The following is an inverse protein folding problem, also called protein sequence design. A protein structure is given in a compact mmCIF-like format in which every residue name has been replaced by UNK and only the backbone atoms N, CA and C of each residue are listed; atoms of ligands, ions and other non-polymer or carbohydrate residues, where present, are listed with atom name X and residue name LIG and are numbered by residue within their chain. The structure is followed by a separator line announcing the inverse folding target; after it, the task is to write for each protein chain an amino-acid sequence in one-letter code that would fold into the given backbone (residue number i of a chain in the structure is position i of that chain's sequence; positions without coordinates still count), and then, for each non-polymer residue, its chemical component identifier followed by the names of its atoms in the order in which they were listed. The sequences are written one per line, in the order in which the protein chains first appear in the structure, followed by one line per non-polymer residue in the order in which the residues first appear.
data_IF_974154593631
#
_entry.id   IF_974154593631
#
_cell.length_a   1.000
_cell.length_b   1.000
_cell.length_c   1.000
_cell.angle_alpha   90.00
_cell.angle_beta   90.00
_cell.angle_gamma   90.00
#
_symmetry.space_group_name_H-M   'P 1'
#
loop_
_entity.id
_entity.type
_entity.pdbx_description
1 polymer ?
#
# COMPACT_ATOMS: atom_id res chain seq x y z
N UNK A 1 10.63 -30.47 -6.67
CA UNK A 1 11.05 -29.70 -8.07
C UNK A 1 9.90 -28.69 -7.00
N UNK A 2 9.90 -27.22 -6.41
CA UNK A 2 9.21 -26.95 -6.04
C UNK A 2 8.64 -25.79 -6.93
N UNK A 3 6.77 -26.06 -7.24
CA UNK A 3 6.51 -25.04 -7.98
C UNK A 3 5.72 -23.94 -7.32
N UNK A 4 6.27 -23.65 -6.53
CA UNK A 4 5.49 -22.19 -5.35
C UNK A 4 6.47 -21.09 -5.29
N UNK A 5 7.67 -20.76 -5.85
CA UNK A 5 8.89 -19.84 -5.65
C UNK A 5 8.75 -19.08 -6.63
N UNK A 6 8.02 -19.27 -8.09
CA UNK A 6 7.32 -18.52 -8.91
C UNK A 6 6.52 -17.17 -8.53
N UNK A 7 5.52 -17.67 -7.57
CA UNK A 7 4.09 -17.20 -7.21
C UNK A 7 4.63 -16.12 -5.97
N UNK A 8 5.32 -16.21 -5.21
CA UNK A 8 6.56 -15.36 -4.17
C UNK A 8 6.80 -13.82 -4.56
N UNK A 9 7.47 -14.37 -5.69
CA UNK A 9 8.62 -13.72 -6.63
C UNK A 9 7.42 -12.53 -7.68
N UNK A 10 6.31 -12.84 -7.92
CA UNK A 10 5.16 -12.07 -8.54
C UNK A 10 4.55 -11.08 -7.98
N UNK A 11 4.19 -11.71 -6.74
CA UNK A 11 3.57 -10.62 -5.63
C UNK A 11 4.30 -9.87 -5.02
N UNK A 12 5.39 -10.12 -4.67
CA UNK A 12 6.50 -8.97 -4.25
C UNK A 12 7.02 -8.11 -5.22
N UNK A 13 6.65 -8.35 -6.26
CA UNK A 13 7.17 -7.39 -7.25
C UNK A 13 6.14 -6.74 -7.78
N UNK A 14 4.88 -6.87 -7.75
CA UNK A 14 3.63 -6.62 -8.04
C UNK A 14 3.38 -5.43 -6.61
N UNK A 15 4.04 -5.95 -5.79
CA UNK A 15 3.27 -5.27 -4.50
C UNK A 15 4.32 -3.56 -4.40
N UNK A 16 6.09 -3.86 -4.84
CA UNK A 16 6.89 -2.80 -4.93
C UNK A 16 6.60 -1.85 -6.05
N UNK A 17 6.14 -2.31 -7.32
CA UNK A 17 5.49 -1.96 -8.70
C UNK A 17 4.44 -1.11 -8.19
N UNK A 18 3.29 -1.17 -6.84
CA UNK A 18 2.44 -0.79 -6.78
C UNK A 18 2.93 0.41 -5.76
N UNK A 19 3.76 -0.10 -4.84
CA UNK A 19 4.17 1.33 -3.66
C UNK A 19 5.50 2.32 -4.62
N UNK A 20 5.86 1.92 -5.72
CA UNK A 20 6.67 2.99 -6.87
C UNK A 20 5.89 4.26 -7.28
N UNK A 21 4.57 3.11 -8.39
CA UNK A 21 3.59 4.05 -8.63
C UNK A 21 2.91 4.82 -7.92
N UNK A 22 2.82 4.79 -6.97
CA UNK A 22 2.08 5.46 -5.82
C UNK A 22 3.06 7.13 -5.43
N UNK A 23 4.15 7.08 -5.84
CA UNK A 23 5.30 7.80 -5.37
C UNK A 23 5.64 8.66 -7.07
N UNK A 24 4.87 8.36 -7.69
CA UNK A 24 5.16 8.98 -9.31
C UNK A 24 4.56 10.11 -9.60
N UNK A 25 3.51 11.03 -8.59
CA UNK A 25 1.87 11.52 -9.40
C UNK A 25 2.24 12.74 -8.79
N UNK A 26 3.17 13.54 -8.31
CA UNK A 26 3.53 14.42 -7.94
C UNK A 26 4.62 15.46 -8.45
N UNK A 27 5.30 15.36 -9.26
CA UNK A 27 6.63 15.69 -9.65
C UNK A 27 5.78 16.37 -11.46
N UNK A 28 5.51 17.22 -11.65
CA UNK A 28 5.11 17.85 -13.21
C UNK A 28 4.28 19.14 -12.49
N UNK A 29 4.70 20.40 -12.24
CA UNK A 29 4.72 21.70 -12.28
C UNK A 29 6.11 22.54 -11.52
N UNK A 30 7.43 22.13 -12.46
CA UNK A 30 8.16 23.67 -12.70
C UNK A 30 7.62 24.98 -13.47
N UNK A 31 7.42 25.42 -11.97
CA UNK A 31 7.08 26.89 -12.06
C UNK A 31 8.41 27.73 -12.27
N UNK A 32 8.34 28.01 -14.31
CA UNK A 32 9.62 28.90 -14.74
C UNK A 32 9.49 30.21 -13.41
N UNK A 33 10.64 31.08 -13.54
CA UNK A 33 10.40 32.38 -12.80
C UNK A 33 10.40 33.17 -13.74
N UNK A 34 8.73 33.76 -14.03
CA UNK A 34 8.44 34.48 -14.71
C UNK A 34 9.30 36.10 -14.57
N UNK A 35 10.13 36.80 -15.66
CA UNK A 35 10.43 38.35 -15.68
C UNK A 35 9.59 38.84 -15.64
N UNK A 36 10.34 39.87 -14.84
CA UNK A 36 9.84 41.78 -14.64
C UNK A 36 9.26 41.88 -15.86
N UNK A 37 8.01 42.69 -15.76
CA UNK A 37 7.82 43.66 -17.23
C UNK A 37 6.94 44.49 -16.77
N UNK A 38 6.44 45.91 -17.02
CA UNK A 38 6.46 47.03 -16.45
C UNK A 38 4.54 47.05 -16.84
N UNK A 39 3.99 48.06 -16.14
CA UNK A 39 2.94 48.37 -16.06
C UNK A 39 1.86 48.69 -17.42
N UNK A 40 1.23 48.15 -18.09
CA UNK A 40 0.03 48.92 -19.26
C UNK A 40 -1.43 48.72 -18.94
N UNK A 41 -2.26 49.65 -19.02
CA UNK A 41 -3.63 50.41 -19.14
C UNK A 41 -4.24 49.31 -18.79
N UNK A 42 -5.42 49.64 -18.05
CA UNK A 42 -6.59 49.31 -17.79
C UNK A 42 -7.77 49.14 -19.06
N UNK A 43 -7.68 47.91 -19.40
CA UNK A 43 -9.07 48.00 -19.98
C UNK A 43 -10.63 47.11 -19.23
N UNK A 44 -11.48 47.70 -19.60
CA UNK A 44 -12.53 47.32 -18.56
C UNK A 44 -13.06 46.14 -18.68
N UNK A 45 -13.81 45.51 -18.01
CA UNK A 45 -14.33 43.71 -17.74
C UNK A 45 -15.32 43.53 -19.00
N UNK A 46 -14.78 42.07 -19.45
CA UNK A 46 -16.12 41.88 -19.94
C UNK A 46 -17.05 41.10 -19.20
N UNK A 47 -18.29 41.35 -19.42
CA UNK A 47 -19.72 40.82 -18.42
C UNK A 47 -19.20 39.52 -18.15
N UNK A 48 -19.98 39.03 -16.98
CA UNK A 48 -19.86 37.76 -17.04
C UNK A 48 -21.47 37.02 -16.84
N UNK A 49 -21.57 36.23 -17.99
CA UNK A 49 -22.48 35.37 -17.89
C UNK A 49 -22.96 34.61 -16.91
N UNK A 50 -24.73 34.77 -16.11
CA UNK A 50 -25.40 33.68 -14.97
C UNK A 50 -25.27 32.26 -15.59
N UNK A 51 -24.73 31.48 -13.94
CA UNK A 51 -24.42 30.17 -13.88
C UNK A 51 -26.14 29.96 -14.06
N UNK A 52 -26.04 29.28 -15.79
CA UNK A 52 -27.45 28.07 -15.43
C UNK A 52 -27.50 26.95 -14.28
N UNK A 53 -28.45 26.72 -13.88
CA UNK A 53 -29.46 25.28 -12.66
C UNK A 53 -29.00 24.41 -13.81
N UNK A 54 -28.23 23.36 -13.34
CA UNK A 54 -28.38 21.87 -13.80
C UNK A 54 -28.41 21.25 -12.81
N UNK A 55 -29.58 20.24 -12.62
CA UNK A 55 -29.78 19.32 -11.45
C UNK A 55 -29.91 17.68 -12.42
N UNK A 56 -30.42 16.65 -11.88
CA UNK A 56 -29.41 16.22 -10.96
C UNK A 56 -28.61 14.77 -11.42
N UNK A 57 -27.52 14.04 -10.45
CA UNK A 57 -27.24 12.96 -10.83
C UNK A 57 -28.23 11.74 -11.83
N UNK A 58 -27.12 11.26 -12.44
CA UNK A 58 -26.93 10.08 -12.87
C UNK A 58 -26.41 9.00 -12.56
N UNK A 59 -27.78 8.33 -11.72
CA UNK A 59 -27.02 6.63 -10.80
C UNK A 59 -26.22 5.76 -11.56
N UNK A 60 -25.11 5.00 -11.16
CA UNK A 60 -24.59 3.96 -12.23
C UNK A 60 -25.10 3.00 -11.78
N UNK A 61 -25.40 2.43 -13.32
CA UNK A 61 -26.36 1.04 -13.15
C UNK A 61 -25.65 0.43 -12.27
N UNK A 62 -26.41 -0.98 -12.29
CA UNK A 62 -26.69 -1.85 -11.27
C UNK A 62 -26.15 -3.49 -12.26
N UNK A 63 -24.76 -3.27 -12.54
CA UNK A 63 -24.68 -4.81 -13.57
C UNK A 63 -25.40 -6.02 -12.61
N UNK A 64 -26.14 -7.34 -13.20
CA UNK A 64 -26.66 -7.59 -12.78
C UNK A 64 -25.99 -9.01 -13.05
N UNK A 65 -25.19 -9.39 -12.14
CA UNK A 65 -24.28 -10.95 -13.11
C UNK A 65 -25.30 -11.99 -12.93
N UNK A 66 -25.78 -12.47 -14.29
CA UNK A 66 -25.78 -13.48 -14.64
C UNK A 66 -25.37 -14.87 -14.17
N UNK A 67 -26.45 -15.82 -13.34
CA UNK A 67 -25.48 -17.14 -12.82
C UNK A 67 -25.52 -18.11 -13.92
N UNK A 68 -24.41 -18.37 -14.62
CA UNK A 68 -24.16 -19.32 -15.82
C UNK A 68 -23.52 -20.47 -14.97
N UNK A 69 -24.82 -21.61 -15.21
CA UNK A 69 -24.07 -22.97 -15.45
C UNK A 69 -23.45 -23.93 -14.25
N UNK A 70 -23.74 -24.64 -13.64
CA UNK A 70 -23.51 -25.84 -12.87
C UNK A 70 -22.88 -27.03 -14.34
N UNK A 71 -21.98 -27.34 -13.93
CA UNK A 71 -21.51 -28.56 -14.93
C UNK A 71 -22.35 -29.97 -14.65
N UNK A 72 -23.30 -30.64 -15.12
CA UNK A 72 -23.88 -31.94 -15.27
C UNK A 72 -22.70 -32.96 -14.76
N UNK A 73 -22.78 -33.23 -13.47
CA UNK A 73 -21.70 -34.48 -13.25
C UNK A 73 -22.10 -35.79 -14.02
N UNK A 74 -20.89 -36.54 -15.03
CA UNK A 74 -21.24 -37.57 -15.61
C UNK A 74 -21.01 -38.67 -13.89
N UNK A 75 -21.61 -40.28 -14.38
CA UNK A 75 -21.21 -40.91 -13.19
C UNK A 75 -20.14 -41.63 -13.45
N UNK A 76 -19.08 -41.74 -12.58
CA UNK A 76 -17.71 -42.12 -12.35
C UNK A 76 -17.90 -43.83 -12.22
N UNK A 77 -17.86 -44.55 -13.55
CA UNK A 77 -17.34 -45.89 -13.32
C UNK A 77 -16.82 -46.39 -11.98
N UNK A 78 -17.90 -47.32 -11.23
CA UNK A 78 -16.38 -48.09 -9.97
C UNK A 78 -15.25 -48.48 -11.16
N UNK A 79 -14.25 -47.88 -9.93
CA UNK A 79 -12.94 -48.14 -10.09
C UNK A 79 -12.70 -50.02 -9.64
N UNK A 80 -12.42 -50.78 -10.70
CA UNK A 80 -11.83 -52.44 -10.51
C UNK A 80 -11.17 -52.34 -9.18
N UNK A 81 -11.11 -53.26 -8.36
CA UNK A 81 -10.50 -53.63 -6.88
C UNK A 81 -9.22 -53.92 -7.22
N UNK A 82 -8.34 -52.92 -7.03
CA UNK A 82 -6.84 -52.26 -7.31
C UNK A 82 -5.92 -53.68 -6.68
N UNK A 83 -5.21 -54.98 -6.56
CA UNK A 83 -4.67 -55.90 -6.20
C UNK A 83 -3.96 -54.98 -5.04
N UNK A 84 -3.81 -55.48 -3.95
CA UNK A 84 -3.64 -55.45 -2.46
C UNK A 84 -2.14 -55.41 -2.50
N UNK A 85 -1.29 -54.30 -2.87
CA UNK A 85 0.16 -54.09 -2.61
C UNK A 85 0.76 -53.91 -0.96
N UNK A 86 1.14 -54.99 -0.88
CA UNK A 86 1.98 -55.30 0.42
C UNK A 86 2.68 -54.04 0.54
N UNK A 87 2.13 -52.82 1.06
CA UNK A 87 2.89 -52.10 1.87
C UNK A 87 4.55 -51.85 2.55
N UNK A 88 4.95 -51.47 1.26
CA UNK A 88 6.67 -51.82 1.95
C UNK A 88 6.56 -50.60 2.77
N UNK A 89 7.51 -51.40 4.31
CA UNK A 89 7.87 -50.98 5.20
C UNK A 89 8.03 -49.21 5.56
N UNK A 90 7.09 -48.66 6.24
CA UNK A 90 6.91 -47.08 6.35
C UNK A 90 7.96 -46.54 7.56
N UNK A 91 9.22 -47.67 7.73
CA UNK A 91 9.99 -46.56 8.33
C UNK A 91 11.21 -45.90 8.29
N UNK A 92 11.59 -46.27 6.65
CA UNK A 92 12.46 -45.60 6.27
C UNK A 92 12.57 -44.00 5.60
N UNK A 93 11.26 -43.71 5.68
CA UNK A 93 10.45 -42.21 5.60
C UNK A 93 10.74 -41.41 6.56
N UNK A 94 10.40 -41.62 7.86
CA UNK A 94 10.35 -41.02 9.15
C UNK A 94 11.66 -40.62 9.51
N UNK A 95 12.77 -41.43 9.06
CA UNK A 95 14.18 -40.87 9.46
C UNK A 95 14.73 -39.71 8.61
N UNK A 96 14.19 -39.68 7.15
CA UNK A 96 14.78 -38.72 6.21
C UNK A 96 13.74 -37.44 6.66
N UNK A 97 12.53 -37.30 6.96
CA UNK A 97 11.67 -36.40 7.40
C UNK A 97 12.29 -35.45 8.84
N UNK A 98 12.65 -36.13 9.66
CA UNK A 98 13.20 -35.69 10.50
C UNK A 98 14.60 -34.90 10.68
N UNK A 99 15.59 -35.25 9.39
CA UNK A 99 16.54 -34.53 9.08
C UNK A 99 16.20 -33.43 8.45
N UNK A 100 14.94 -33.68 7.97
CA UNK A 100 14.82 -31.89 7.22
C UNK A 100 13.88 -30.93 8.01
N UNK A 101 13.68 -31.35 9.52
CA UNK A 101 12.80 -30.86 10.31
C UNK A 101 13.61 -28.89 10.22
N UNK A 102 14.95 -29.21 10.33
CA UNK A 102 15.25 -27.81 10.71
C UNK A 102 15.12 -27.01 9.73
N UNK A 103 15.10 -27.22 8.10
CA UNK A 103 14.36 -26.44 7.34
C UNK A 103 13.44 -25.72 7.26
N UNK A 104 12.39 -26.63 7.68
CA UNK A 104 11.01 -26.49 7.99
C UNK A 104 10.76 -25.18 8.72
N UNK A 105 11.26 -26.01 9.85
CA UNK A 105 11.35 -24.85 11.05
C UNK A 105 11.77 -23.64 10.84
N UNK A 106 12.90 -23.30 9.98
CA UNK A 106 13.66 -22.27 9.79
C UNK A 106 12.67 -21.12 8.58
N UNK A 107 12.22 -22.07 7.95
CA UNK A 107 10.88 -21.28 6.77
C UNK A 107 9.89 -20.69 7.40
N UNK A 108 9.12 -21.76 8.41
CA UNK A 108 8.17 -21.41 9.55
C UNK A 108 8.74 -19.67 9.96
N UNK A 109 9.67 -20.29 10.96
CA UNK A 109 10.61 -18.85 11.67
C UNK A 109 10.20 -17.75 10.84
N UNK A 110 10.85 -17.82 9.50
CA UNK A 110 10.63 -16.62 8.27
C UNK A 110 9.81 -16.13 8.29
N UNK A 111 8.83 -16.61 8.04
CA UNK A 111 7.19 -16.56 7.90
C UNK A 111 6.97 -15.66 8.99
N UNK A 112 6.88 -16.26 9.86
CA UNK A 112 6.47 -15.45 10.84
C UNK A 112 6.65 -14.12 11.52
N UNK A 113 8.28 -14.42 11.06
CA UNK A 113 9.29 -12.37 11.40
C UNK A 113 8.87 -11.91 10.23
N UNK A 114 8.75 -12.46 8.99
CA UNK A 114 8.43 -11.38 7.74
C UNK A 114 7.02 -10.55 8.35
N UNK A 115 5.54 -11.71 8.79
CA UNK A 115 4.67 -11.04 9.04
C UNK A 115 4.21 -10.05 9.89
N UNK A 116 5.35 -10.47 11.14
CA UNK A 116 5.20 -9.61 12.59
C UNK A 116 5.84 -8.01 12.18
N UNK A 117 7.03 -8.38 11.18
CA UNK A 117 7.72 -7.08 10.51
C UNK A 117 6.75 -6.09 9.45
N UNK A 118 6.02 -6.77 8.96
CA UNK A 118 4.87 -6.26 7.82
C UNK A 118 3.94 -5.68 8.74
N UNK A 119 3.71 -6.44 9.37
CA UNK A 119 2.24 -5.59 10.72
C UNK A 119 2.95 -4.51 11.31
N UNK A 120 4.21 -4.06 11.89
CA UNK A 120 4.72 -3.12 12.79
C UNK A 120 5.00 -1.85 11.84
N UNK A 121 5.70 -2.94 10.57
CA UNK A 121 5.50 -1.34 8.65
C UNK A 121 4.16 -0.93 8.81
N UNK A 122 3.40 -1.56 8.53
CA UNK A 122 1.82 -1.55 7.93
C UNK A 122 1.31 -0.17 9.39
N UNK A 123 1.53 -0.63 10.66
CA UNK A 123 1.27 -0.19 11.53
C UNK A 123 1.69 1.58 11.72
N UNK A 124 3.16 1.59 11.28
CA UNK A 124 3.78 2.87 11.72
C UNK A 124 3.23 3.52 10.64
N UNK A 125 2.98 3.26 9.08
CA UNK A 125 2.91 4.17 7.89
C UNK A 125 1.53 4.57 8.12
N UNK A 126 0.43 3.69 8.80
CA UNK A 126 -1.08 4.18 8.72
C UNK A 126 -0.91 4.96 9.82
N UNK A 127 -0.15 5.17 10.51
CA UNK A 127 -0.08 6.50 11.93
C UNK A 127 0.53 7.82 11.05
N UNK A 128 1.37 7.86 10.28
CA UNK A 128 1.50 9.04 9.44
C UNK A 128 0.23 9.20 8.89
N UNK A 129 -0.24 8.68 7.79
CA UNK A 129 -1.31 8.72 7.15
C UNK A 129 -2.34 9.51 7.92
N UNK A 130 -2.77 8.86 9.13
CA UNK A 130 -3.71 9.22 9.80
C UNK A 130 -3.33 11.46 10.51
N UNK A 131 -2.14 11.07 10.91
CA UNK A 131 -1.65 12.75 11.01
C UNK A 131 -1.88 13.44 9.72
N UNK A 132 -1.24 12.81 8.17
CA UNK A 132 -1.81 14.05 7.02
C UNK A 132 -2.97 14.37 6.91
N UNK A 133 -3.98 13.06 7.09
CA UNK A 133 -5.52 13.27 7.18
C UNK A 133 -6.19 13.92 8.03
N UNK A 134 -5.75 14.01 9.52
CA UNK A 134 -5.84 14.83 10.10
C UNK A 134 -5.69 16.38 10.23
N UNK A 135 -4.62 16.52 9.31
CA UNK A 135 -3.93 18.00 8.85
C UNK A 135 -4.87 18.75 7.81
N UNK A 136 -5.18 17.81 6.76
CA UNK A 136 -5.96 17.79 5.99
C UNK A 136 -7.29 18.42 6.27
N UNK A 137 -8.16 17.77 7.38
CA UNK A 137 -9.28 18.14 7.94
C UNK A 137 -9.34 19.55 8.93
N UNK A 138 -8.13 19.69 9.19
CA UNK A 138 -8.15 21.10 9.95
C UNK A 138 -7.69 22.13 9.11
N UNK A 139 -6.94 22.26 7.96
CA UNK A 139 -6.67 23.03 7.29
C UNK A 139 -8.30 23.48 6.56
N UNK A 140 -8.79 22.48 6.18
CA UNK A 140 -10.41 22.90 5.28
C UNK A 140 -11.28 23.35 6.64
N UNK A 141 -11.01 23.17 8.04
CA UNK A 141 -12.04 23.47 8.55
C UNK A 141 -11.33 25.01 9.06
N UNK A 142 -10.57 25.78 9.43
CA UNK A 142 -9.79 26.70 9.29
C UNK A 142 -10.34 27.74 7.95
N UNK A 143 -9.94 27.07 6.77
CA UNK A 143 -10.47 27.97 5.39
C UNK A 143 -11.71 28.23 5.69
N UNK A 144 -12.50 27.31 6.09
CA UNK A 144 -14.10 27.33 5.90
C UNK A 144 -14.28 28.70 7.87
N UNK A 145 -13.69 28.81 8.42
CA UNK A 145 -13.77 29.74 9.50
C UNK A 145 -13.38 30.85 9.07
N UNK A 146 -12.36 31.16 8.00
CA UNK A 146 -11.68 32.44 8.19
C UNK A 146 -12.79 33.08 6.72
N UNK A 147 -13.34 32.55 6.18
CA UNK A 147 -14.44 32.36 4.97
C UNK A 147 -15.85 32.81 5.99
N UNK A 148 -16.14 32.37 6.79
CA UNK A 148 -17.36 32.65 7.86
C UNK A 148 -16.94 34.16 8.37
N UNK A 149 -16.40 34.56 8.90
CA UNK A 149 -14.97 35.36 9.76
C UNK A 149 -15.28 36.41 8.82
N UNK A 150 -14.91 36.60 7.59
CA UNK A 150 -14.84 37.77 6.35
C UNK A 150 -16.40 38.15 6.34
N UNK A 151 -17.02 37.34 5.98
CA UNK A 151 -17.94 37.42 5.73
C UNK A 151 -18.76 38.28 7.10
N UNK A 152 -18.86 37.48 8.02
CA UNK A 152 -19.20 38.31 9.14
C UNK A 152 -18.71 39.47 10.16
N UNK A 153 -17.80 39.98 8.55
CA UNK A 153 -17.09 41.11 9.04
C UNK A 153 -16.64 41.38 10.40
N UNK A 154 -15.65 40.40 10.73
CA UNK A 154 -15.33 40.26 12.08
C UNK A 154 -13.86 40.83 12.42
N UNK A 155 -13.25 41.04 13.47
CA UNK A 155 -12.48 41.47 13.52
C UNK A 155 -10.71 41.25 12.52
N UNK A 156 -10.26 41.92 12.06
CA UNK A 156 -9.22 41.73 11.09
C UNK A 156 -7.63 40.82 11.84
N UNK A 157 -8.13 41.11 12.81
CA UNK A 157 -6.49 40.58 13.60
C UNK A 157 -6.99 39.04 13.89
N UNK A 158 -8.46 38.52 14.58
CA UNK A 158 -8.84 36.81 14.44
C UNK A 158 -8.79 36.56 12.94
N UNK A 159 -9.26 37.04 11.78
CA UNK A 159 -8.93 36.59 10.43
C UNK A 159 -7.21 36.45 10.27
N UNK A 160 -6.23 37.42 10.40
CA UNK A 160 -4.84 37.29 10.33
C UNK A 160 -4.57 36.40 11.04
N UNK A 161 -4.86 35.77 12.37
CA UNK A 161 -4.14 35.15 13.39
C UNK A 161 -4.78 34.07 12.82
N UNK A 162 -6.15 32.57 12.37
CA UNK A 162 -6.19 32.18 11.87
C UNK A 162 -5.69 31.77 10.11
N UNK A 163 -5.74 32.60 9.58
CA UNK A 163 -4.70 32.70 8.32
C UNK A 163 -3.39 32.34 8.72
N UNK A 164 -2.30 32.55 9.60
CA UNK A 164 -1.71 32.45 9.88
C UNK A 164 -1.11 30.87 10.77
N UNK A 165 -2.36 30.48 11.49
CA UNK A 165 -2.21 29.24 11.70
C UNK A 165 -2.45 28.27 10.51
N UNK A 166 -3.50 28.75 9.79
CA UNK A 166 -3.25 27.60 8.51
C UNK A 166 -2.56 27.53 7.93
N UNK A 167 -1.38 28.33 7.37
CA UNK A 167 -0.12 28.46 7.00
C UNK A 167 0.78 27.99 7.72
N UNK A 168 0.79 28.24 8.84
CA UNK A 168 1.31 26.76 9.77
C UNK A 168 0.84 25.08 9.74
N UNK A 169 -0.08 25.29 9.42
CA UNK A 169 -0.52 23.84 9.23
C UNK A 169 -0.31 22.96 7.88
N UNK A 170 -0.22 23.90 6.60
CA UNK A 170 0.22 23.33 5.48
C UNK A 170 1.69 23.41 5.54
N UNK A 171 2.72 23.70 6.70
CA UNK A 171 3.57 23.74 6.52
C UNK A 171 3.93 21.85 7.67
N UNK A 172 3.43 21.86 8.57
CA UNK A 172 3.38 20.58 9.15
C UNK A 172 3.26 19.78 8.26
N UNK A 173 1.74 19.94 7.51
CA UNK A 173 1.21 18.60 6.24
C UNK A 173 2.77 18.80 5.35
N UNK A 174 3.29 19.21 4.98
CA UNK A 174 4.13 19.04 4.32
C UNK A 174 5.42 18.53 4.87
N UNK A 175 5.45 18.73 5.94
CA UNK A 175 6.58 17.67 6.49
C UNK A 175 6.47 16.55 7.15
N UNK A 176 5.07 16.13 7.67
CA UNK A 176 4.57 14.65 7.81
C UNK A 176 4.33 14.34 6.47
N UNK A 177 4.25 14.48 4.97
CA UNK A 177 4.20 14.54 4.11
C UNK A 177 5.66 13.61 2.95
N UNK A 178 6.71 14.58 3.62
CA UNK A 178 8.32 14.35 3.19
C UNK A 178 8.08 13.12 3.81
N UNK A 179 7.98 13.08 5.53
CA UNK A 179 8.17 12.32 6.48
C UNK A 179 7.67 10.53 6.46
N UNK A 180 6.46 10.61 5.56
CA UNK A 180 5.97 9.76 4.93
C UNK A 180 6.76 9.19 4.10
N UNK A 181 7.31 9.57 2.94
CA UNK A 181 7.93 9.42 2.16
C UNK A 181 9.38 8.93 1.99
N UNK A 182 10.01 9.76 3.16
CA UNK A 182 10.86 9.20 4.00
C UNK A 182 11.23 7.59 4.40
N UNK A 183 9.95 7.41 5.66
CA UNK A 183 9.46 6.42 5.82
C UNK A 183 9.38 4.94 4.89
N UNK A 184 8.10 5.33 3.82
CA UNK A 184 8.20 4.06 2.37
C UNK A 184 9.49 4.01 2.33
N UNK A 185 10.50 4.78 2.05
CA UNK A 185 11.98 4.82 1.35
C UNK A 185 12.51 3.75 2.51
N UNK A 186 12.34 3.86 3.73
CA UNK A 186 13.23 3.82 4.37
C UNK A 186 12.91 1.75 4.67
N UNK A 187 11.10 1.89 4.87
CA UNK A 187 10.69 0.72 4.72
C UNK A 187 11.02 -0.37 3.48
N UNK A 188 11.39 -0.26 2.41
CA UNK A 188 11.82 -0.75 1.30
C UNK A 188 13.05 -1.02 1.62
N UNK A 189 14.18 -0.56 1.66
CA UNK A 189 15.35 -0.91 2.39
C UNK A 189 15.23 -1.84 3.03
N UNK A 190 14.29 -1.57 4.47
CA UNK A 190 14.44 -2.94 5.72
C UNK A 190 13.79 -3.91 5.09
N UNK A 191 12.85 -4.40 4.12
CA UNK A 191 12.22 -5.16 3.47
C UNK A 191 13.63 -6.04 2.89
N UNK A 192 14.12 -5.57 1.83
CA UNK A 192 15.40 -5.84 1.36
C UNK A 192 16.56 -6.83 2.36
N UNK A 193 16.94 -5.64 3.51
CA UNK A 193 17.63 -6.60 4.43
C UNK A 193 17.27 -7.76 5.47
N UNK A 194 15.51 -7.58 5.52
CA UNK A 194 15.18 -8.64 5.83
C UNK A 194 14.92 -10.02 5.33
N UNK A 195 14.67 -9.57 3.90
CA UNK A 195 14.71 -10.48 2.89
C UNK A 195 15.80 -11.22 2.65
N UNK A 196 17.27 -10.59 2.81
CA UNK A 196 18.50 -11.28 3.17
C UNK A 196 18.64 -11.95 4.57
N UNK A 197 18.54 -11.62 5.22
CA UNK A 197 18.45 -12.26 6.68
C UNK A 197 17.75 -13.15 6.41
N UNK A 198 16.84 -13.80 5.94
CA UNK A 198 15.46 -14.39 6.09
C UNK A 198 16.49 -15.69 5.00
N UNK A 199 16.86 -15.42 3.99
CA UNK A 199 17.82 -16.40 2.97
C UNK A 199 18.54 -16.95 3.42
N UNK A 200 19.40 -16.20 4.18
CA UNK A 200 20.86 -16.83 4.63
C UNK A 200 20.35 -17.40 6.14
N UNK A 201 19.01 -17.26 6.88
CA UNK A 201 18.89 -18.71 8.18
C UNK A 201 18.42 -19.37 7.55
N UNK A 202 17.77 -19.32 6.19
CA UNK A 202 17.20 -21.04 5.79
C UNK A 202 18.14 -21.45 5.09
N UNK A 203 19.57 -21.13 3.92
CA UNK A 203 20.87 -21.44 3.51
C UNK A 203 21.62 -22.00 4.75
N UNK A 204 21.25 -21.50 6.21
CA UNK A 204 22.29 -21.93 6.98
C UNK A 204 21.29 -23.33 7.90
N UNK A 205 20.26 -23.47 8.00
CA UNK A 205 19.00 -24.64 8.34
C UNK A 205 19.75 -25.49 6.79
N UNK A 206 19.66 -25.10 5.53
CA UNK A 206 19.96 -26.07 4.74
C UNK A 206 21.58 -27.46 5.10
N UNK A 207 22.01 -26.03 5.15
CA UNK A 207 23.56 -26.62 5.49
C UNK A 207 23.72 -27.34 6.29
N UNK A 208 23.20 -27.09 7.56
CA UNK A 208 23.14 -28.18 8.92
C UNK A 208 22.19 -29.33 8.38
N UNK A 209 20.74 -29.46 7.23
CA UNK A 209 20.15 -30.72 7.70
C UNK A 209 20.86 -31.57 6.71
N UNK A 210 21.71 -30.79 5.79
CA UNK A 210 22.70 -31.49 4.85
C UNK A 210 23.43 -32.73 5.27
N UNK A 211 24.53 -31.75 6.45
CA UNK A 211 25.06 -31.79 7.59
C UNK A 211 24.88 -33.78 7.91
N UNK A 212 23.87 -33.37 8.24
CA UNK A 212 22.98 -34.49 9.27
C UNK A 212 22.67 -35.48 8.21
N UNK A 213 22.51 -35.54 7.07
CA UNK A 213 22.27 -36.40 6.19
C UNK A 213 23.64 -37.46 5.78
N UNK A 214 24.72 -36.86 5.72
CA UNK A 214 25.94 -37.61 5.23
C UNK A 214 26.56 -38.34 6.81
#
# INVERSE_FOLDING_TARGET
MSRYAPLCFVLVSFLLAAISRAGEVSESAAVEPAKESAPAAVAPAPAVPAPAAEAPAAAPAASEAKPEAKPEAKPVEKPAPVPEVKAPAERPLQISAAKLQPVSDAYQKAHDDFAAWLRSASDKLSAVEQKVADFKSRITENEAKVTKLKVDAAPKAQIRALEDQTKGLWDQLKAEQERQARMSRALGRAAEEKVKAINQSVSDAAEKSSAQLR
#
